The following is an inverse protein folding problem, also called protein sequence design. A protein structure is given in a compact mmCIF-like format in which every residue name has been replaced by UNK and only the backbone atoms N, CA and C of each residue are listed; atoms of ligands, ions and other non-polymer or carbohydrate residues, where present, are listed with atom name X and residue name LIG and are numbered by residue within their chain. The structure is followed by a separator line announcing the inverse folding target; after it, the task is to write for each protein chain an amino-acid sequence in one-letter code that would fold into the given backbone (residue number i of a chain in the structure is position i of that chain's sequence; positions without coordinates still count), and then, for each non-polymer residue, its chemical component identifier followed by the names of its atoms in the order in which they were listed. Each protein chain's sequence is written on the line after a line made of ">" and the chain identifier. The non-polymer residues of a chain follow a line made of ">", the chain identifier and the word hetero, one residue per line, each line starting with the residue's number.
data_IF_987490407483
#
_entry.id   IF_987490407483
#
_cell.length_a   1.000
_cell.length_b   1.000
_cell.length_c   1.000
_cell.angle_alpha   90.00
_cell.angle_beta   90.00
_cell.angle_gamma   90.00
#
_symmetry.space_group_name_H-M   'P 1'
#
loop_
_entity.id
_entity.type
_entity.pdbx_description
1 polymer ?
#
# COMPACT_ATOMS: atom_id res chain seq x y z
N UNK A 1 -23.34 7.37 -8.82
CA UNK A 1 -22.62 6.16 -8.43
C UNK A 1 -22.23 5.48 -9.93
N UNK A 2 -22.67 5.24 -11.06
CA UNK A 2 -22.61 5.22 -12.01
C UNK A 2 -20.92 5.81 -12.68
N UNK A 3 -21.28 7.09 -12.46
CA UNK A 3 -20.04 8.12 -12.94
C UNK A 3 -18.85 7.77 -12.30
N UNK A 4 -18.71 7.10 -10.95
CA UNK A 4 -17.29 7.34 -9.99
C UNK A 4 -16.97 5.80 -10.58
N UNK A 5 -17.44 4.86 -10.72
CA UNK A 5 -17.35 3.80 -11.39
C UNK A 5 -16.47 3.61 -12.98
N UNK A 6 -17.44 4.71 -13.56
CA UNK A 6 -16.39 4.88 -14.98
C UNK A 6 -15.19 5.21 -14.97
N UNK A 7 -15.25 6.70 -14.11
CA UNK A 7 -13.67 6.91 -14.06
C UNK A 7 -12.94 6.23 -13.37
N UNK A 8 -13.21 5.01 -12.55
CA UNK A 8 -12.65 3.74 -12.12
C UNK A 8 -11.34 3.29 -13.11
N UNK A 9 -12.63 3.11 -14.01
CA UNK A 9 -12.40 2.04 -14.99
C UNK A 9 -11.86 2.95 -16.46
N UNK A 10 -11.85 4.29 -16.25
CA UNK A 10 -11.01 4.96 -17.11
C UNK A 10 -9.62 4.87 -16.89
N UNK A 11 -8.98 5.40 -15.65
CA UNK A 11 -7.82 5.25 -14.93
C UNK A 11 -7.30 3.63 -15.05
N UNK A 12 -8.34 2.31 -14.67
CA UNK A 12 -7.52 0.99 -14.72
C UNK A 12 -7.19 0.69 -16.17
N UNK A 13 -7.99 1.39 -17.10
CA UNK A 13 -7.76 0.82 -18.49
C UNK A 13 -6.23 1.58 -18.91
N UNK A 14 -6.39 2.80 -18.68
CA UNK A 14 -4.98 3.72 -19.36
C UNK A 14 -4.11 3.16 -18.32
N UNK A 15 -3.95 2.37 -17.11
CA UNK A 15 -2.71 1.87 -16.47
C UNK A 15 -2.66 0.31 -17.34
N UNK A 16 -3.19 -0.21 -17.25
CA UNK A 16 -3.59 -1.68 -18.22
C UNK A 16 -2.50 -1.62 -19.52
N UNK A 17 -2.76 -0.29 -20.03
CA UNK A 17 -2.23 -0.16 -21.16
C UNK A 17 -0.96 0.09 -21.39
N UNK A 18 -0.86 0.83 -19.84
CA UNK A 18 0.74 1.31 -19.97
C UNK A 18 1.41 0.47 -18.59
N UNK A 19 1.44 -0.73 -18.70
CA UNK A 19 2.56 -2.23 -17.86
C UNK A 19 2.45 -3.24 -19.05
N UNK A 20 3.56 -4.19 -18.54
CA UNK A 20 3.40 -5.53 -18.94
C UNK A 20 2.73 -6.57 -18.16
N UNK A 21 1.62 -5.85 -16.98
CA UNK A 21 1.73 -6.67 -15.74
C UNK A 21 0.45 -7.29 -16.09
N UNK A 22 -0.50 -8.35 -16.61
CA UNK A 22 -1.39 -8.63 -16.96
C UNK A 22 -1.96 -9.51 -15.77
N UNK A 23 -3.76 -9.03 -15.87
CA UNK A 23 -4.37 -9.74 -14.58
C UNK A 23 -4.49 -11.37 -15.32
N UNK A 24 -4.15 -11.51 -14.04
CA UNK A 24 -4.21 -13.33 -13.91
C UNK A 24 -4.74 -14.06 -13.07
N UNK A 25 -5.39 -13.71 -11.58
CA UNK A 25 -6.10 -13.78 -10.84
C UNK A 25 -6.83 -12.82 -10.24
N UNK A 26 -8.05 -13.02 -9.99
CA UNK A 26 -9.16 -12.65 -8.80
C UNK A 26 -9.71 -13.41 -8.01
N UNK A 27 -9.91 -12.65 -6.92
CA UNK A 27 -10.58 -12.96 -6.03
C UNK A 27 -9.70 -14.54 -5.12
N UNK A 28 -8.64 -14.55 -5.23
CA UNK A 28 -7.83 -15.69 -5.35
C UNK A 28 -7.78 -16.34 -3.65
N UNK A 29 -8.31 -17.13 -3.51
CA UNK A 29 -8.81 -18.05 -2.28
C UNK A 29 -7.24 -18.53 -1.99
N UNK A 30 -6.75 -18.20 -0.51
CA UNK A 30 -5.68 -18.82 -0.62
C UNK A 30 -5.92 -19.17 1.43
N UNK A 31 -5.18 -20.68 1.59
CA UNK A 31 -5.04 -20.85 2.82
C UNK A 31 -3.49 -21.04 3.17
N UNK A 32 -2.62 -20.87 4.22
CA UNK A 32 -1.30 -20.57 4.36
C UNK A 32 -1.38 -20.79 5.80
N UNK A 33 -0.22 -21.62 5.99
CA UNK A 33 0.16 -21.69 7.50
C UNK A 33 1.95 -21.84 7.42
N UNK A 34 2.29 -20.49 6.25
CA UNK A 34 3.49 -19.76 6.35
C UNK A 34 4.05 -19.21 7.59
N UNK A 35 3.33 -18.79 8.60
CA UNK A 35 3.51 -17.66 9.41
C UNK A 35 3.40 -19.16 10.59
N UNK A 36 4.66 -19.16 11.19
CA UNK A 36 4.73 -20.22 12.31
C UNK A 36 3.46 -20.01 13.13
N UNK A 37 2.67 -21.43 14.30
CA UNK A 37 1.01 -21.47 14.91
C UNK A 37 0.54 -21.00 14.94
N UNK A 38 -0.04 -20.03 12.82
CA UNK A 38 -1.00 -19.28 12.68
C UNK A 38 -1.49 -20.21 11.13
N UNK A 39 -2.59 -20.37 11.17
CA UNK A 39 -3.09 -20.95 10.08
C UNK A 39 -4.12 -19.64 9.48
N UNK A 40 -3.56 -18.68 8.18
CA UNK A 40 -4.48 -17.65 7.87
C UNK A 40 -5.19 -18.04 5.97
N UNK A 41 -6.37 -17.58 6.40
CA UNK A 41 -6.92 -17.40 5.40
C UNK A 41 -7.76 -16.33 4.86
N UNK A 42 -7.83 -16.39 3.45
CA UNK A 42 -8.55 -15.12 3.05
C UNK A 42 -8.88 -14.72 1.52
N UNK A 43 -8.64 -13.88 0.86
CA UNK A 43 -8.63 -13.59 -0.57
C UNK A 43 -8.06 -12.51 -1.00
N UNK A 44 -7.41 -12.58 -2.15
CA UNK A 44 -6.44 -11.43 -2.65
C UNK A 44 -7.04 -10.60 -3.74
N UNK A 45 -7.74 -9.31 -4.04
CA UNK A 45 -8.14 -9.59 -5.07
C UNK A 45 -8.01 -9.33 -6.25
N UNK A 46 -7.09 -9.09 -6.45
CA UNK A 46 -6.17 -9.05 -8.06
C UNK A 46 -4.77 -9.41 -7.93
N UNK A 47 -4.33 -10.35 -8.58
CA UNK A 47 -2.80 -10.54 -9.10
C UNK A 47 -2.60 -10.81 -10.75
N UNK A 48 -1.53 -9.79 -10.68
CA UNK A 48 -0.99 -9.64 -11.87
C UNK A 48 0.36 -10.01 -11.99
N UNK A 49 0.71 -10.81 -13.49
CA UNK A 49 2.14 -10.99 -14.00
C UNK A 49 2.63 -10.44 -14.75
N UNK A 50 4.06 -10.48 -14.76
CA UNK A 50 4.90 -9.87 -16.27
C UNK A 50 5.93 -10.71 -16.06
N UNK A 51 6.38 -11.79 -16.85
CA UNK A 51 7.81 -12.22 -16.95
C UNK A 51 7.66 -13.28 -15.84
N UNK A 52 8.59 -13.11 -14.72
CA UNK A 52 8.62 -13.76 -13.46
C UNK A 52 8.65 -12.87 -12.09
N UNK A 53 7.87 -12.17 -12.69
CA UNK A 53 7.64 -11.03 -11.24
C UNK A 53 6.11 -11.00 -11.06
N UNK A 54 5.71 -10.51 -10.13
CA UNK A 54 4.56 -10.42 -9.75
C UNK A 54 4.13 -9.36 -8.78
N UNK A 55 2.99 -8.73 -9.17
CA UNK A 55 2.34 -7.61 -8.13
C UNK A 55 1.09 -8.09 -7.80
N UNK A 56 0.44 -7.63 -6.75
CA UNK A 56 -1.03 -7.60 -6.16
C UNK A 56 -1.91 -6.27 -6.00
N UNK A 57 -2.82 -6.11 -6.47
CA UNK A 57 -3.28 -5.07 -6.23
C UNK A 57 -5.41 -5.19 -5.42
N UNK A 58 -5.29 -4.39 -4.43
CA UNK A 58 -6.38 -4.77 -3.36
C UNK A 58 -7.47 -3.23 -3.28
N UNK A 59 -8.89 -3.44 -3.79
CA UNK A 59 -9.79 -2.57 -3.81
C UNK A 59 -10.17 -1.91 -2.69
N UNK A 60 -10.25 -0.58 -2.25
CA UNK A 60 -10.84 0.09 -1.40
C UNK A 60 -12.03 0.63 -1.94
N UNK A 61 -12.55 1.03 -1.21
CA UNK A 61 -13.99 2.32 -1.39
C UNK A 61 -13.60 3.40 -0.92
N UNK A 62 -12.32 3.73 -0.03
CA UNK A 62 -11.61 4.63 0.75
C UNK A 62 -10.59 4.76 -0.01
N UNK A 63 -9.60 6.01 0.08
CA UNK A 63 -8.37 6.07 -0.44
C UNK A 63 -7.34 5.63 1.32
N UNK A 64 -6.51 4.68 0.87
CA UNK A 64 -6.01 3.89 1.95
C UNK A 64 -4.49 4.16 1.77
N UNK A 65 -3.59 4.14 2.27
CA UNK A 65 -1.89 4.31 2.22
C UNK A 65 -1.12 3.71 3.27
N UNK A 66 -0.06 2.59 2.94
CA UNK A 66 0.63 2.26 3.88
C UNK A 66 1.85 2.89 3.74
N UNK A 67 1.87 2.87 5.70
CA UNK A 67 3.73 3.75 5.94
C UNK A 67 4.41 2.76 6.83
N UNK A 68 5.52 2.99 6.71
CA UNK A 68 6.15 2.08 7.60
C UNK A 68 6.23 2.47 9.36
N UNK A 69 5.48 3.43 9.52
CA UNK A 69 5.17 2.96 10.70
C UNK A 69 3.80 2.12 11.18
N UNK A 70 2.70 2.53 10.20
CA UNK A 70 1.22 1.49 10.44
C UNK A 70 1.48 0.35 10.14
N UNK A 71 2.74 -0.15 9.20
CA UNK A 71 3.11 -1.32 9.46
C UNK A 71 3.33 -2.40 10.14
N UNK A 72 4.80 -1.63 10.80
CA UNK A 72 5.37 -2.32 12.38
C UNK A 72 4.70 -1.93 13.10
N UNK A 73 3.78 -0.85 13.27
CA UNK A 73 3.14 -1.24 14.87
C UNK A 73 1.84 -2.15 14.09
N UNK A 74 1.48 -3.04 13.77
CA UNK A 74 0.63 -4.20 13.15
C UNK A 74 -0.75 -3.62 12.90
N UNK A 75 -0.48 -2.66 12.40
CA UNK A 75 -1.81 -2.00 11.97
C UNK A 75 -2.33 -2.58 10.37
N UNK A 76 -1.65 -2.34 10.01
CA UNK A 76 -1.81 -2.69 8.07
C UNK A 76 -1.05 -3.63 7.49
N UNK A 77 -1.47 -5.13 7.90
CA UNK A 77 -0.48 -6.45 7.51
C UNK A 77 -1.10 -6.85 6.56
N UNK A 78 -2.39 -6.56 5.77
CA UNK A 78 -2.81 -7.33 5.20
C UNK A 78 -2.43 -7.52 3.56
N UNK A 79 -2.02 -6.43 3.10
CA UNK A 79 -1.24 -6.02 1.81
C UNK A 79 0.11 -7.00 1.44
N UNK A 80 0.60 -6.47 2.62
CA UNK A 80 2.30 -6.97 2.33
C UNK A 80 1.83 -8.53 2.76
N UNK A 81 0.82 -9.17 3.97
CA UNK A 81 0.73 -10.46 4.14
C UNK A 81 0.71 -11.09 2.82
N UNK A 82 -0.71 -10.62 1.42
CA UNK A 82 -0.89 -11.30 0.71
C UNK A 82 0.31 -11.42 -0.41
N UNK A 83 0.85 -10.40 -0.76
CA UNK A 83 2.65 -10.11 -1.40
C UNK A 83 2.97 -11.59 -1.32
N UNK A 84 3.55 -11.23 0.36
CA UNK A 84 4.59 -12.64 0.24
C UNK A 84 3.79 -13.81 0.46
N UNK A 85 2.63 -13.92 0.43
CA UNK A 85 1.94 -15.41 0.38
C UNK A 85 1.72 -15.86 -1.33
N UNK A 86 1.14 -14.38 -2.06
CA UNK A 86 1.34 -14.75 -3.49
C UNK A 86 2.25 -15.26 -4.00
N UNK A 87 4.14 -14.49 -3.89
CA UNK A 87 4.95 -14.69 -4.24
C UNK A 87 5.40 -16.31 -3.95
N UNK A 88 5.14 -16.88 -2.92
CA UNK A 88 5.13 -18.13 -2.82
C UNK A 88 4.53 -19.16 -3.57
N UNK A 89 3.28 -18.63 -3.45
CA UNK A 89 1.93 -20.07 -3.81
C UNK A 89 2.50 -20.13 -5.53
N UNK A 90 2.90 -18.81 -5.97
CA UNK A 90 3.12 -18.42 -7.66
C UNK A 90 4.72 -18.73 -8.21
N UNK A 91 5.65 -19.05 -7.20
CA UNK A 91 6.93 -18.88 -7.00
C UNK A 91 7.72 -18.01 -7.95
N UNK A 92 7.14 -16.69 -7.73
CA UNK A 92 7.52 -15.27 -8.28
C UNK A 92 8.05 -14.22 -7.45
N UNK A 93 8.84 -12.97 -7.94
CA UNK A 93 9.59 -12.11 -7.36
C UNK A 93 8.78 -11.17 -7.19
N UNK A 94 8.44 -10.56 -5.93
CA UNK A 94 7.26 -9.82 -6.08
C UNK A 94 8.03 -7.98 -6.27
N UNK A 95 7.35 -7.61 -7.14
CA UNK A 95 7.06 -6.29 -7.68
C UNK A 95 6.59 -4.72 -7.10
N UNK A 96 5.41 -5.43 -6.87
CA UNK A 96 4.27 -4.24 -6.40
C UNK A 96 3.32 -4.65 -5.67
N UNK A 97 2.93 -3.91 -4.49
CA UNK A 97 1.61 -4.18 -3.62
C UNK A 97 0.88 -3.18 -3.38
N UNK A 98 -0.22 -2.74 -4.20
CA UNK A 98 -1.30 -1.57 -4.12
C UNK A 98 -2.46 -1.48 -3.58
N UNK A 99 -3.00 -0.25 -3.10
CA UNK A 99 -4.34 -0.44 -2.93
C UNK A 99 -4.67 0.65 -4.06
N UNK A 100 -6.17 0.54 -4.43
CA UNK A 100 -6.45 1.15 -5.46
C UNK A 100 -7.90 1.66 -4.64
N UNK A 101 -8.36 3.20 -5.04
CA UNK A 101 -9.14 3.57 -4.34
C UNK A 101 -10.19 3.85 -5.23
N UNK A 102 -11.44 3.06 -4.65
CA UNK A 102 -13.00 3.51 -5.81
C UNK A 102 -13.48 5.10 -5.42
N UNK A 103 -12.96 5.41 -3.76
CA UNK A 103 -13.60 6.83 -4.14
C UNK A 103 -12.92 7.87 -4.87
N UNK A 104 -14.14 8.61 -5.47
CA UNK A 104 -13.42 9.76 -6.04
C UNK A 104 -13.71 11.34 -5.56
N UNK A 105 -12.55 11.21 -5.30
CA UNK A 105 -12.20 12.68 -4.05
C UNK A 105 -12.56 13.76 -5.21
N UNK A 106 -13.43 14.77 -4.17
CA UNK A 106 -13.20 16.24 -5.42
C UNK A 106 -12.05 17.02 -5.85
N UNK A 107 -11.78 17.07 -7.25
CA UNK A 107 -10.81 17.53 -7.18
C UNK A 107 -10.32 18.96 -7.15
N UNK A 108 -9.79 19.45 -6.18
CA UNK A 108 -10.41 20.84 -5.59
C UNK A 108 -9.18 21.62 -6.59
N UNK A 109 -10.01 22.58 -7.86
CA UNK A 109 -9.62 22.88 -8.69
C UNK A 109 -9.46 24.31 -8.15
N UNK A 110 -8.42 24.88 -8.04
CA UNK A 110 -8.17 26.35 -8.34
C UNK A 110 -8.61 27.26 -9.45
N UNK A 111 -9.69 27.86 -9.50
CA UNK A 111 -10.18 28.56 -10.89
C UNK A 111 -8.84 29.45 -11.39
N UNK A 112 -7.44 29.24 -10.96
CA UNK A 112 -6.39 29.89 -11.59
C UNK A 112 -4.94 29.76 -10.49
N UNK A 113 -4.18 29.61 -12.05
CA UNK A 113 -2.83 29.33 -11.21
C UNK A 113 -1.91 30.88 -11.43
N UNK A 114 -1.48 31.37 -10.50
CA UNK A 114 -0.67 32.23 -10.72
C UNK A 114 0.88 32.02 -10.57
N UNK A 115 1.06 31.82 -11.63
CA UNK A 115 2.66 31.92 -12.30
C UNK A 115 3.53 33.02 -12.71
N UNK A 116 4.57 33.17 -12.11
CA UNK A 116 5.11 34.55 -12.57
C UNK A 116 4.07 35.86 -12.61
N UNK A 117 3.48 35.94 -12.07
CA UNK A 117 2.54 37.27 -12.26
C UNK A 117 1.59 37.36 -13.20
N UNK A 118 1.60 35.80 -14.49
CA UNK A 118 0.09 35.83 -15.14
C UNK A 118 -0.53 35.02 -14.58
N UNK A 119 -1.97 35.16 -14.69
CA UNK A 119 -2.93 33.93 -14.43
C UNK A 119 -3.14 32.88 -15.60
N UNK A 120 -2.75 31.63 -15.36
CA UNK A 120 -3.21 30.75 -16.29
C UNK A 120 -4.15 30.44 -16.09
N UNK A 121 -5.41 29.97 -16.65
CA UNK A 121 -6.56 29.12 -16.81
C UNK A 121 -5.93 27.67 -16.71
N UNK A 122 -6.95 26.77 -16.52
CA UNK A 122 -6.75 25.59 -15.84
C UNK A 122 -7.31 24.78 -17.30
N UNK A 123 -6.38 24.54 -18.19
CA UNK A 123 -6.49 23.05 -19.24
C UNK A 123 -7.24 21.92 -18.90
N UNK A 124 -7.85 21.56 -20.05
CA UNK A 124 -8.45 20.26 -19.88
C UNK A 124 -7.07 19.16 -19.50
N UNK A 125 -5.76 19.22 -20.22
CA UNK A 125 -4.62 18.67 -19.83
C UNK A 125 -4.46 18.81 -18.13
N UNK A 126 -4.82 19.82 -17.78
CA UNK A 126 -4.19 20.03 -16.38
C UNK A 126 -5.22 19.34 -14.96
N UNK A 127 -6.65 19.01 -15.69
CA UNK A 127 -7.53 18.40 -15.38
C UNK A 127 -7.33 16.54 -15.44
N UNK A 128 -6.97 16.46 -16.41
CA UNK A 128 -6.36 15.10 -16.62
C UNK A 128 -5.12 14.86 -15.71
N UNK A 129 -4.01 15.19 -15.88
CA UNK A 129 -3.14 15.14 -14.87
C UNK A 129 -3.69 15.31 -13.65
N UNK A 130 -4.12 16.23 -12.99
CA UNK A 130 -4.80 16.08 -11.37
C UNK A 130 -5.65 14.99 -10.84
N UNK A 131 -6.43 14.31 -12.10
CA UNK A 131 -6.94 13.25 -12.45
C UNK A 131 -6.25 12.18 -12.41
N UNK A 132 -5.36 11.81 -12.62
CA UNK A 132 -4.18 10.54 -12.62
C UNK A 132 -3.66 10.95 -11.54
N UNK A 133 -3.08 11.79 -11.17
CA UNK A 133 -2.57 11.87 -9.64
C UNK A 133 -3.36 11.48 -8.70
N UNK A 134 -4.30 11.95 -8.29
CA UNK A 134 -5.36 11.53 -7.41
C UNK A 134 -5.88 10.26 -7.61
N UNK A 135 -5.96 9.69 -8.28
CA UNK A 135 -6.20 7.95 -9.00
C UNK A 135 -5.03 6.81 -8.49
N UNK A 136 -3.71 7.65 -8.33
CA UNK A 136 -2.55 6.70 -8.90
C UNK A 136 -2.85 5.33 -7.26
N UNK A 137 -2.34 4.56 -7.40
CA UNK A 137 -2.21 2.86 -6.96
C UNK A 137 -1.18 3.48 -5.68
N UNK A 138 -1.73 3.05 -4.66
CA UNK A 138 -0.40 3.75 -3.55
C UNK A 138 0.00 2.51 -2.72
N UNK A 139 1.03 2.16 -2.49
CA UNK A 139 1.49 1.03 -2.33
C UNK A 139 3.02 0.97 -2.46
N UNK A 140 3.94 -0.07 -2.28
CA UNK A 140 5.06 -0.29 -1.92
C UNK A 140 5.53 -1.06 -3.16
N UNK A 141 6.58 -0.68 -3.89
CA UNK A 141 7.63 -1.24 -4.68
C UNK A 141 8.83 -2.03 -4.17
N UNK A 142 9.16 -3.09 -4.99
CA UNK A 142 9.77 -4.15 -4.57
C UNK A 142 11.30 -4.37 -5.46
N UNK A 143 11.09 -3.73 -6.97
CA UNK A 143 11.90 -4.33 -8.21
C UNK A 143 11.93 -3.09 -8.99
N UNK A 144 12.96 -2.47 -9.15
CA UNK A 144 13.12 -1.30 -10.39
C UNK A 144 12.81 -1.27 -11.65
N UNK A 145 11.49 -2.14 -12.52
CA UNK A 145 10.97 -2.68 -13.02
C UNK A 145 10.15 -1.66 -14.26
N UNK A 146 10.80 -1.20 -15.23
CA UNK A 146 10.34 -0.57 -15.86
C UNK A 146 8.99 -1.27 -16.55
N UNK A 147 8.54 -2.43 -16.56
CA UNK A 147 7.32 -3.21 -17.15
C UNK A 147 6.15 -2.78 -16.35
N UNK A 148 6.30 -1.97 -14.94
CA UNK A 148 5.72 -2.08 -13.54
C UNK A 148 4.57 -1.30 -14.03
N UNK A 149 5.05 -0.03 -14.50
CA UNK A 149 4.34 1.32 -15.09
C UNK A 149 5.55 2.18 -16.10
N UNK A 150 5.39 2.35 -17.57
CA UNK A 150 6.15 3.19 -18.06
C UNK A 150 6.27 4.46 -18.46
N UNK A 151 5.28 4.75 -17.75
CA UNK A 151 5.59 6.41 -17.60
C UNK A 151 5.73 7.04 -16.47
N UNK A 152 5.31 6.06 -15.15
CA UNK A 152 5.51 6.48 -13.86
C UNK A 152 4.34 7.52 -13.29
N UNK A 153 3.07 7.40 -14.24
CA UNK A 153 2.28 8.09 -13.69
C UNK A 153 0.94 7.45 -12.69
N UNK A 154 1.26 5.78 -12.91
CA UNK A 154 0.03 5.24 -12.10
C UNK A 154 0.59 4.64 -10.72
N UNK A 155 1.66 4.19 -10.42
CA UNK A 155 1.87 4.13 -9.20
C UNK A 155 3.04 4.85 -8.54
N UNK A 156 2.12 4.99 -7.23
CA UNK A 156 2.80 5.97 -6.23
C UNK A 156 4.18 5.52 -6.00
N UNK A 157 5.39 6.37 -5.73
CA UNK A 157 6.56 6.07 -5.68
C UNK A 157 7.58 5.65 -7.08
N UNK A 158 6.60 5.74 -7.91
CA UNK A 158 7.24 5.59 -9.14
C UNK A 158 6.98 7.14 -10.08
N UNK A 159 8.36 7.36 -10.37
CA UNK A 159 8.23 9.02 -11.00
C UNK A 159 9.18 8.98 -12.37
N UNK A 160 8.74 9.90 -13.76
CA UNK A 160 9.77 9.85 -14.66
C UNK A 160 10.88 11.17 -14.08
N UNK A 161 12.29 10.75 -14.11
CA UNK A 161 13.56 11.60 -14.53
C UNK A 161 14.36 11.63 -15.08
N UNK A 162 15.08 13.12 -15.63
CA UNK A 162 15.91 13.06 -16.58
C UNK A 162 17.02 12.14 -16.82
N UNK A 163 16.88 11.02 -16.16
CA UNK A 163 17.61 9.39 -16.42
C UNK A 163 16.67 8.75 -16.74
N UNK A 164 15.46 8.71 -16.56
CA UNK A 164 14.68 7.68 -16.89
C UNK A 164 13.67 7.76 -15.49
N UNK A 165 13.16 6.18 -15.45
CA UNK A 165 12.58 6.39 -14.16
C UNK A 165 12.86 6.23 -13.21
N UNK A 166 12.34 6.71 -11.71
CA UNK A 166 12.89 6.79 -10.51
C UNK A 166 12.09 5.85 -9.71
N UNK A 167 12.53 5.42 -8.84
CA UNK A 167 11.91 4.00 -8.09
C UNK A 167 11.98 4.36 -6.14
N UNK A 168 10.56 4.49 -5.67
CA UNK A 168 10.74 3.77 -4.10
C UNK A 168 11.24 2.53 -3.68
N UNK A 169 12.49 2.17 -3.99
CA UNK A 169 12.12 0.12 -3.51
C UNK A 169 11.96 0.10 -2.18
N UNK A 170 11.25 -0.86 -1.36
CA UNK A 170 11.30 -1.54 -0.05
C UNK A 170 11.33 -2.57 -0.03
N UNK A 171 12.80 -3.49 0.80
CA UNK A 171 13.20 -4.69 0.82
C UNK A 171 12.22 -5.43 1.65
N UNK A 172 12.10 -6.75 0.22
CA UNK A 172 11.05 -7.74 -0.02
C UNK A 172 11.39 -8.86 1.25
N UNK A 173 12.85 -8.90 2.12
CA UNK A 173 13.13 -9.97 2.99
C UNK A 173 13.16 -9.10 4.53
N UNK A 174 13.08 -7.89 3.70
CA UNK A 174 13.33 -6.71 5.67
C UNK A 174 11.73 -7.07 5.89
N UNK A 175 10.97 -6.81 4.97
CA UNK A 175 8.90 -7.02 5.47
C UNK A 175 8.43 -8.36 5.65
N UNK A 176 9.33 -9.21 4.70
CA UNK A 176 8.58 -10.69 5.36
C UNK A 176 9.48 -10.68 6.95
N UNK A 177 10.79 -10.65 7.30
CA UNK A 177 11.19 -10.64 9.18
C UNK A 177 10.12 -10.37 9.54
N UNK A 178 10.11 -8.50 9.66
CA UNK A 178 8.98 -8.02 10.47
C UNK A 178 7.31 -8.36 10.27
N UNK A 179 7.08 -8.78 9.08
CA UNK A 179 5.57 -9.56 9.34
C UNK A 179 5.85 -11.02 10.27
N UNK A 180 6.59 -11.73 10.12
CA UNK A 180 6.88 -12.71 11.00
C UNK A 180 6.88 -12.16 12.85
N UNK A 181 8.16 -11.67 12.72
CA UNK A 181 7.54 -10.71 14.22
C UNK A 181 6.57 -10.67 14.51
N UNK A 182 5.52 -9.47 14.12
CA UNK A 182 4.65 -9.19 14.25
C UNK A 182 2.86 -10.34 13.98
N UNK A 183 3.35 -11.45 13.78
CA UNK A 183 2.50 -12.69 13.06
C UNK A 183 2.69 -13.26 14.67
N UNK A 184 4.69 -13.26 15.24
CA UNK A 184 4.86 -14.17 16.72
C UNK A 184 4.45 -13.82 17.82
N UNK A 185 4.75 -11.74 17.68
CA UNK A 185 3.89 -11.56 19.01
C UNK A 185 2.55 -11.49 19.12
N UNK A 186 1.66 -11.12 18.04
CA UNK A 186 0.42 -11.65 18.02
C UNK A 186 0.28 -13.12 18.78
N UNK A 187 0.74 -13.81 18.34
CA UNK A 187 0.32 -15.62 18.66
C UNK A 187 0.88 -15.21 20.58
N UNK A 188 2.13 -14.96 20.83
CA UNK A 188 2.84 -15.21 22.24
C UNK A 188 1.61 -14.15 23.04
N UNK A 189 0.97 -13.45 22.96
CA UNK A 189 -0.26 -12.31 23.51
C UNK A 189 -1.45 -13.05 23.58
N UNK A 190 -1.67 -13.65 22.72
CA UNK A 190 -3.05 -14.71 22.73
C UNK A 190 -2.67 -16.27 23.75
N UNK A 191 -1.68 -16.41 23.37
CA UNK A 191 -1.18 -17.71 23.85
C UNK A 191 -1.15 -17.51 25.75
N UNK A 192 -0.63 -16.29 25.85
CA UNK A 192 -0.62 -15.37 27.05
C UNK A 192 -2.03 -14.88 27.89
N UNK A 193 -3.01 -15.14 27.62
CA UNK A 193 -4.19 -14.64 27.60
C UNK A 193 -4.25 -12.96 27.72
N UNK A 194 -3.42 -12.62 27.32
CA UNK A 194 -3.17 -10.91 27.27
C UNK A 194 -3.99 -10.29 26.52
N UNK A 195 -5.21 -9.45 27.10
CA UNK A 195 -6.18 -8.37 26.62
C UNK A 195 -6.48 -7.12 27.53
N UNK A 196 -4.94 -6.47 27.10
CA UNK A 196 -5.05 -5.43 27.62
C UNK A 196 -5.86 -4.35 26.69
N UNK A 197 -6.54 -3.38 27.74
CA UNK A 197 -7.76 -2.04 26.48
C UNK A 197 -6.67 -1.29 26.50
N UNK A 198 -6.13 -1.39 24.90
CA UNK A 198 -4.76 0.03 24.53
C UNK A 198 -5.31 -0.19 23.13
N UNK A 199 -6.30 1.08 23.19
CA UNK A 199 -6.91 1.05 21.92
C UNK A 199 -5.55 2.25 21.19
N UNK A 200 -5.67 2.61 19.85
CA UNK A 200 -5.01 3.45 19.52
C UNK A 200 -5.70 4.50 19.24
N UNK A 201 -5.49 5.74 18.83
CA UNK A 201 -5.37 7.27 18.12
C UNK A 201 -7.23 6.51 17.36
N UNK A 202 -8.07 6.44 17.40
CA UNK A 202 -9.23 6.97 15.79
C UNK A 202 -9.90 4.94 16.55
N UNK A 203 -9.47 4.03 17.07
CA UNK A 203 -9.67 3.36 17.37
C UNK A 203 -11.10 2.54 17.67
N UNK A 204 -11.43 3.55 18.58
CA UNK A 204 -12.62 3.37 19.66
C UNK A 204 -13.71 4.21 18.55
N UNK A 205 -13.63 4.64 17.70
CA UNK A 205 -14.68 5.48 17.05
C UNK A 205 -15.25 4.24 15.92
N UNK A 206 -14.82 3.25 15.79
CA UNK A 206 -15.79 2.24 14.99
C UNK A 206 -16.11 1.19 16.02
N UNK A 207 -15.09 1.14 17.30
CA UNK A 207 -15.93 -0.22 18.22
C UNK A 207 -16.90 0.29 19.00
N UNK A 208 -17.65 -1.56 18.32
CA UNK A 208 -18.87 -2.34 18.87
C UNK A 208 -18.70 -2.63 20.37
N UNK A 209 -17.62 -2.52 21.16
CA UNK A 209 -17.31 -3.20 22.19
C UNK A 209 -17.06 -1.79 23.45
N UNK A 210 -17.34 -0.38 23.57
CA UNK A 210 -17.14 0.40 23.43
C UNK A 210 -17.61 0.68 25.03
N UNK A 211 -19.18 -0.47 25.48
CA UNK A 211 -19.52 -0.19 26.62
C UNK A 211 -19.47 -1.02 27.55
N UNK A 212 -18.48 -2.27 26.84
CA UNK A 212 -17.77 -3.52 27.81
C UNK A 212 -16.25 -3.07 27.81
N UNK A 213 -15.48 -2.10 27.32
CA UNK A 213 -14.11 -2.33 27.74
C UNK A 213 -13.65 -1.34 28.84
N UNK A 214 -15.52 -0.48 28.36
CA UNK A 214 -15.29 0.75 29.39
C UNK A 214 -13.79 1.85 29.25
N UNK A 215 -12.97 1.94 28.43
CA UNK A 215 -11.84 2.90 28.71
C UNK A 215 -12.15 4.53 28.25
N UNK A 216 -11.87 4.80 29.70
CA UNK A 216 -11.76 6.44 29.75
C UNK A 216 -10.22 7.27 29.13
N UNK A 217 -9.09 6.33 29.68
CA UNK A 217 -7.89 6.79 28.89
C UNK A 217 -7.56 7.23 27.60
N UNK A 218 -6.60 7.90 27.41
CA UNK A 218 -5.78 8.52 26.67
C UNK A 218 -5.38 7.41 25.50
N UNK A 219 -5.64 7.49 24.17
CA UNK A 219 -5.39 6.42 23.11
C UNK A 219 -4.63 6.62 22.41
N UNK A 220 -3.69 5.94 22.75
CA UNK A 220 -2.23 5.62 22.00
C UNK A 220 -1.69 5.99 21.02
N UNK A 221 -0.83 6.57 20.60
CA UNK A 221 -0.57 7.19 19.53
C UNK A 221 0.28 5.53 18.69
N UNK A 222 0.07 6.00 17.16
CA UNK A 222 0.85 4.82 16.40
C UNK A 222 2.21 4.75 16.89
N UNK A 223 2.54 3.77 17.23
CA UNK A 223 4.09 3.34 17.26
C UNK A 223 4.54 1.83 17.16
N UNK A 224 5.48 1.98 16.17
CA UNK A 224 6.35 0.45 15.94
C UNK A 224 6.48 -0.55 16.99
N UNK A 225 5.98 -1.64 16.57
CA UNK A 225 6.12 -2.33 17.76
C UNK A 225 7.41 -3.61 17.78
N UNK A 226 7.71 -2.84 16.68
CA UNK A 226 9.16 -4.21 16.34
C UNK A 226 9.86 -3.23 14.83
N UNK A 227 11.58 -3.30 15.30
CA UNK A 227 12.01 -2.39 13.92
C UNK A 227 11.81 -0.94 13.69
N UNK A 228 12.14 -0.71 15.18
CA UNK A 228 11.19 1.08 15.23
C UNK A 228 12.31 2.02 14.60
N UNK A 229 13.32 1.73 14.45
CA UNK A 229 14.95 2.85 13.91
C UNK A 229 15.16 2.30 12.94
N UNK A 230 14.41 1.04 12.45
CA UNK A 230 15.34 0.39 10.75
C UNK A 230 14.10 0.87 9.54
N UNK A 231 15.00 1.39 8.49
CA UNK A 231 13.63 1.60 7.35
C UNK A 231 13.91 0.06 6.70
N UNK A 232 12.74 0.67 6.08
CA UNK A 232 11.91 -0.65 5.23
C UNK A 232 12.48 -0.20 3.46
N UNK A 233 13.22 1.03 3.44
CA UNK A 233 13.72 1.31 2.09
C UNK A 233 14.65 0.88 1.57
N UNK A 234 15.09 0.81 0.72
CA UNK A 234 16.59 0.15 -0.25
C UNK A 234 17.59 1.61 0.07
N UNK A 235 18.53 1.49 0.06
CA UNK A 235 19.55 2.97 0.04
C UNK A 235 19.30 4.16 1.17
N UNK A 236 18.72 4.19 1.91
CA UNK A 236 18.18 4.86 3.71
C UNK A 236 19.87 4.62 4.45
N UNK A 237 20.70 4.02 4.12
CA UNK A 237 21.37 3.60 5.30
C UNK A 237 22.97 3.61 4.94
N UNK A 238 23.28 4.42 3.58
CA UNK A 238 24.05 4.55 2.73
C UNK A 238 25.00 6.46 2.82
N UNK A 239 24.66 6.76 4.31
CA UNK A 239 24.96 8.17 4.50
C UNK A 239 25.41 8.59 5.70
N UNK A 240 25.78 7.57 6.36
CA UNK A 240 26.35 7.17 8.19
C UNK A 240 27.80 6.31 7.93
N UNK A 241 28.25 5.76 7.03
CA UNK A 241 29.61 4.96 7.16
C UNK A 241 30.49 5.45 6.53
N UNK A 242 30.78 6.93 5.82
CA UNK A 242 31.87 8.01 5.11
C UNK A 242 31.81 8.58 5.98
N UNK A 243 32.54 9.00 7.57
CA UNK A 243 33.11 10.15 8.30
C UNK A 243 34.37 9.56 8.92
#
# INVERSE_FOLDING_TARGET
>A
MIDNLQISFEFLADMELNTSFVPSHFEYKFTSTYFEHIKINGYIDRIDFASNLLRIIDYKSSSKSITETSFKAGLKLQLLTYLILATKEFDREPCGAYYYSLKNDNIDIAAAKVTRGNLVEFTEEDYHQNFMKNHRLSGWTFNESELLDYDGRHCVGIRTSSKGLSFTIYDFNLIDQVLKELYQLLVDKLQQGLIPVDPVEGACTYCKYQTICRFKGEQRKEKALVYADCSLKKGSDTDEMES
#
